data_IF_193923195389
#
_entry.id   IF_193923195389
#
_cell.length_a   1.000
_cell.length_b   1.000
_cell.length_c   1.000
_cell.angle_alpha   90.00
_cell.angle_beta   90.00
_cell.angle_gamma   90.00
#
_symmetry.space_group_name_H-M   'P 1'
#
loop_
_entity.id
_entity.type
_entity.pdbx_description
1 polymer ?
#
# COMPACT_ATOMS: atom_id res chain seq x y z
N UNK A 1 15.28 2.85 -9.83
CA UNK A 1 15.07 4.05 -10.93
C UNK A 1 16.18 5.32 -10.10
N UNK A 2 15.68 5.72 -9.27
CA UNK A 2 16.52 6.64 -8.86
C UNK A 2 18.33 6.78 -8.95
N UNK A 3 18.69 5.72 -8.89
CA UNK A 3 20.12 5.47 -9.21
C UNK A 3 20.56 5.34 -11.11
N UNK A 4 19.26 4.71 -11.53
CA UNK A 4 19.62 4.69 -13.01
C UNK A 4 19.43 5.93 -13.81
N UNK A 5 19.07 7.61 -12.87
CA UNK A 5 19.17 8.90 -13.86
C UNK A 5 19.77 9.19 -12.90
N UNK A 6 20.41 10.94 -13.50
CA UNK A 6 20.93 11.87 -12.91
C UNK A 6 20.37 12.53 -11.42
N UNK A 7 20.82 12.77 -10.95
CA UNK A 7 20.31 13.42 -9.43
C UNK A 7 19.10 14.21 -9.66
N UNK A 8 19.08 15.22 -11.03
CA UNK A 8 18.10 16.28 -11.28
C UNK A 8 16.72 15.77 -11.78
N UNK A 9 17.03 14.57 -12.07
CA UNK A 9 15.87 13.81 -12.87
C UNK A 9 15.50 12.83 -11.65
N UNK A 10 15.83 12.36 -10.87
CA UNK A 10 15.26 11.59 -9.73
C UNK A 10 13.63 11.56 -9.07
N UNK A 11 13.36 13.01 -9.01
CA UNK A 11 12.10 13.22 -9.01
C UNK A 11 10.83 12.81 -10.13
N UNK A 12 11.34 13.18 -11.03
CA UNK A 12 10.45 12.92 -12.35
C UNK A 12 10.50 11.34 -12.86
N UNK A 13 11.88 10.62 -12.80
CA UNK A 13 11.17 8.69 -12.36
C UNK A 13 10.73 8.72 -11.55
N UNK A 14 10.76 9.02 -10.45
CA UNK A 14 10.03 8.64 -9.34
C UNK A 14 8.26 8.94 -9.82
N UNK A 15 8.00 10.17 -9.69
CA UNK A 15 6.84 10.38 -11.11
C UNK A 15 6.23 9.50 -11.75
N UNK A 16 7.45 9.12 -12.19
CA UNK A 16 6.62 8.53 -13.74
C UNK A 16 6.09 6.46 -13.34
N UNK A 17 7.63 6.26 -12.31
CA UNK A 17 6.79 5.19 -11.33
C UNK A 17 5.45 5.24 -10.82
N UNK A 18 5.36 6.45 -10.35
CA UNK A 18 3.81 6.55 -9.67
C UNK A 18 2.51 6.60 -10.60
N UNK A 19 2.56 6.66 -11.19
CA UNK A 19 2.41 7.23 -12.82
C UNK A 19 1.75 5.81 -13.34
N UNK A 20 2.56 4.84 -13.19
CA UNK A 20 2.12 3.36 -13.61
C UNK A 20 1.63 2.47 -12.38
N UNK A 21 1.43 3.19 -11.26
CA UNK A 21 0.48 2.47 -10.15
C UNK A 21 -1.06 2.94 -10.65
N UNK A 22 -1.29 4.33 -10.99
CA UNK A 22 -2.22 4.91 -11.25
C UNK A 22 -2.92 3.91 -12.38
N UNK A 23 -1.96 3.55 -13.47
CA UNK A 23 -2.75 3.42 -14.76
C UNK A 23 -2.99 1.52 -14.18
N UNK A 24 -2.15 0.96 -13.31
CA UNK A 24 -2.48 -0.05 -12.92
C UNK A 24 -3.81 -0.32 -12.09
N UNK A 25 -3.99 0.41 -11.68
CA UNK A 25 -5.20 0.77 -10.81
C UNK A 25 -6.85 0.63 -11.77
N UNK A 26 -6.62 1.43 -12.65
CA UNK A 26 -7.70 1.57 -14.03
C UNK A 26 -7.87 0.41 -14.47
N UNK A 27 -6.52 -0.33 -15.02
CA UNK A 27 -6.70 -1.20 -15.72
C UNK A 27 -6.82 -2.78 -15.16
N UNK A 28 -6.38 -2.92 -14.03
CA UNK A 28 -6.32 -3.94 -13.56
C UNK A 28 -7.82 -4.92 -12.50
N UNK A 29 -8.06 -4.19 -12.25
CA UNK A 29 -10.08 -4.28 -11.72
C UNK A 29 -10.63 -4.70 -12.99
N UNK A 30 -10.39 -3.83 -13.84
CA UNK A 30 -11.14 -4.23 -15.68
C UNK A 30 -11.00 -5.15 -16.17
N UNK A 31 -9.21 -5.34 -16.63
CA UNK A 31 -9.46 -6.75 -17.21
C UNK A 31 -9.88 -8.21 -16.29
N UNK A 32 -9.55 -7.89 -14.98
CA UNK A 32 -9.99 -9.14 -14.52
C UNK A 32 -10.97 -9.54 -14.22
N UNK A 33 -12.06 -8.46 -14.22
CA UNK A 33 -13.60 -8.50 -14.22
C UNK A 33 -14.07 -9.29 -15.98
N UNK A 34 -13.62 -8.04 -16.86
CA UNK A 34 -13.42 -8.41 -18.46
C UNK A 34 -13.32 -10.24 -18.64
N UNK A 35 -11.87 -10.67 -18.42
CA UNK A 35 -11.34 -11.91 -18.59
C UNK A 35 -12.23 -12.98 -17.50
N UNK A 36 -12.74 -12.72 -16.33
CA UNK A 36 -13.33 -13.66 -15.67
C UNK A 36 -14.03 -14.89 -16.66
N UNK A 37 -14.92 -14.91 -17.26
CA UNK A 37 -15.70 -15.74 -17.86
C UNK A 37 -15.50 -15.92 -19.55
N UNK A 38 -14.11 -15.83 -19.38
CA UNK A 38 -13.49 -16.26 -20.59
C UNK A 38 -13.01 -17.72 -21.01
N UNK A 39 -13.47 -18.31 -20.13
CA UNK A 39 -13.48 -20.21 -19.89
C UNK A 39 -14.68 -20.41 -19.09
N UNK A 40 -15.65 -21.36 -20.32
CA UNK A 40 -16.82 -21.59 -19.79
C UNK A 40 -16.95 -22.37 -18.61
N UNK A 41 -16.11 -23.40 -18.28
CA UNK A 41 -15.61 -24.64 -17.60
C UNK A 41 -15.72 -24.15 -16.11
N UNK A 42 -14.68 -23.15 -16.33
CA UNK A 42 -14.63 -22.36 -14.69
C UNK A 42 -14.20 -21.06 -14.77
N UNK A 43 -14.93 -20.49 -14.19
CA UNK A 43 -15.11 -19.10 -13.72
C UNK A 43 -13.65 -18.44 -13.17
N UNK A 44 -13.16 -17.52 -13.15
CA UNK A 44 -11.85 -16.56 -13.11
C UNK A 44 -10.77 -17.55 -13.61
N UNK A 45 -10.90 -17.99 -14.62
CA UNK A 45 -9.65 -18.99 -15.11
C UNK A 45 -8.73 -18.08 -15.95
N UNK A 46 -9.52 -16.97 -16.86
CA UNK A 46 -8.75 -16.00 -17.90
C UNK A 46 -8.57 -14.81 -16.88
N UNK A 47 -9.01 -14.93 -15.53
CA UNK A 47 -8.33 -13.28 -14.90
C UNK A 47 -6.92 -14.04 -14.27
N UNK A 48 -7.02 -15.06 -13.85
CA UNK A 48 -5.74 -15.54 -13.52
C UNK A 48 -4.47 -15.80 -14.34
N UNK A 49 -5.60 -16.27 -15.87
CA UNK A 49 -3.97 -16.27 -16.57
C UNK A 49 -3.50 -14.95 -17.52
N UNK A 50 -4.91 -14.18 -17.02
CA UNK A 50 -4.31 -12.06 -17.36
C UNK A 50 -3.67 -11.72 -16.99
N UNK A 51 -3.80 -12.26 -15.54
CA UNK A 51 -2.78 -11.65 -14.27
C UNK A 51 -0.94 -12.54 -14.00
N UNK A 52 -1.07 -14.05 -14.99
CA UNK A 52 -0.18 -14.62 -14.66
C UNK A 52 0.88 -13.15 -16.19
N UNK A 53 0.23 -13.74 -17.38
CA UNK A 53 0.35 -13.00 -18.39
C UNK A 53 1.07 -11.18 -18.16
N UNK A 54 0.30 -10.61 -17.60
CA UNK A 54 0.80 -9.43 -17.18
C UNK A 54 1.74 -9.03 -16.10
N UNK A 55 2.10 -10.50 -14.83
CA UNK A 55 3.05 -10.38 -14.08
C UNK A 55 4.28 -11.03 -14.86
N UNK A 56 4.28 -11.80 -16.10
CA UNK A 56 5.27 -12.39 -16.86
C UNK A 56 5.83 -11.30 -17.91
N UNK A 57 5.34 -9.89 -18.04
CA UNK A 57 5.59 -9.12 -19.10
C UNK A 57 7.07 -8.01 -18.74
N UNK A 58 6.80 -7.78 -16.99
CA UNK A 58 8.12 -6.71 -16.75
C UNK A 58 9.55 -7.80 -16.68
N UNK A 59 9.23 -9.12 -16.65
CA UNK A 59 10.22 -10.04 -16.93
C UNK A 59 11.55 -9.89 -18.11
N UNK A 60 10.31 -9.42 -19.33
CA UNK A 60 10.60 -9.33 -20.50
C UNK A 60 11.46 -8.43 -20.67
N UNK A 61 11.31 -6.91 -20.10
CA UNK A 61 12.10 -5.88 -19.66
C UNK A 61 13.75 -6.14 -18.89
N UNK A 62 13.08 -6.88 -18.16
CA UNK A 62 14.59 -7.63 -17.06
C UNK A 62 15.45 -7.94 -18.43
N UNK A 63 15.21 -8.55 -19.07
CA UNK A 63 16.59 -8.86 -20.13
C UNK A 63 17.27 -8.29 -20.67
N UNK A 64 16.82 -6.96 -20.77
CA UNK A 64 17.27 -5.91 -21.99
C UNK A 64 17.75 -4.97 -20.52
N UNK A 65 17.88 -4.89 -19.35
CA UNK A 65 18.10 -4.04 -18.56
C UNK A 65 19.67 -4.59 -18.49
N UNK A 66 20.46 -2.88 -18.50
CA UNK A 66 21.67 -3.15 -18.20
C UNK A 66 21.86 -2.74 -17.08
N UNK A 67 22.93 -3.27 -16.13
CA UNK A 67 22.99 -2.96 -14.53
C UNK A 67 24.20 -1.94 -14.51
N UNK A 68 24.11 -0.27 -14.96
CA UNK A 68 25.14 0.70 -14.72
C UNK A 68 25.64 0.62 -13.16
N UNK A 69 25.25 0.55 -12.64
CA UNK A 69 25.78 0.60 -11.00
C UNK A 69 26.36 -0.22 -10.95
N UNK A 70 27.90 0.08 -10.40
CA UNK A 70 29.02 -0.66 -9.69
C UNK A 70 28.64 -0.43 -8.35
N UNK A 71 28.02 -1.18 -8.15
CA UNK A 71 27.97 -1.40 -6.85
C UNK A 71 29.21 -2.11 -5.84
N UNK A 72 30.40 -0.65 -5.43
CA UNK A 72 31.80 -0.99 -5.00
C UNK A 72 30.86 -1.68 -3.37
N UNK A 73 30.80 -2.96 -3.39
CA UNK A 73 30.26 -3.75 -2.09
C UNK A 73 31.48 -3.15 -0.89
N UNK A 74 31.46 -2.47 -0.33
CA UNK A 74 31.78 -1.59 0.95
C UNK A 74 32.18 -3.40 2.08
N UNK A 75 33.52 -3.93 1.76
CA UNK A 75 34.13 -4.70 2.60
C UNK A 75 34.00 -5.08 3.74
N UNK A 76 33.51 -4.20 4.67
CA UNK A 76 33.53 -3.41 6.20
C UNK A 76 32.33 -3.14 6.30
N UNK A 77 31.11 -3.99 6.70
CA UNK A 77 30.54 -3.73 7.34
C UNK A 77 30.39 -3.08 9.36
N UNK A 78 30.59 -1.87 9.42
CA UNK A 78 30.90 -0.92 10.73
C UNK A 78 29.52 -0.47 11.38
N UNK A 79 28.27 -0.69 10.70
CA UNK A 79 26.72 0.13 10.67
C UNK A 79 26.30 -0.88 11.85
N UNK A 80 25.68 0.42 12.81
CA UNK A 80 24.73 0.08 13.66
C UNK A 80 24.08 -1.12 13.50
N UNK A 81 24.16 -1.86 14.82
CA UNK A 81 23.29 -3.19 15.19
C UNK A 81 21.50 -2.98 14.47
N UNK A 82 21.18 -3.91 14.64
CA UNK A 82 19.47 -4.08 14.26
C UNK A 82 18.52 -3.26 16.14
N UNK A 83 19.31 -3.66 16.56
CA UNK A 83 18.77 -3.28 18.26
C UNK A 83 18.94 -1.85 18.55
N UNK A 84 20.40 -1.25 17.95
CA UNK A 84 20.65 0.45 17.86
C UNK A 84 19.82 1.54 17.14
N UNK A 85 19.48 0.53 15.99
CA UNK A 85 18.43 0.69 14.85
C UNK A 85 17.12 1.38 15.61
N UNK A 86 16.51 -0.33 15.88
CA UNK A 86 15.02 0.30 16.04
C UNK A 86 15.05 0.99 17.75
N UNK A 87 15.81 0.97 18.61
CA UNK A 87 16.18 1.84 19.63
C UNK A 87 15.84 3.22 19.68
N UNK A 88 16.21 3.82 18.14
CA UNK A 88 15.69 4.98 17.44
C UNK A 88 14.27 5.46 17.32
N UNK A 89 13.64 6.54 18.21
CA UNK A 89 12.06 7.00 18.06
C UNK A 89 11.70 7.19 16.72
N UNK A 90 12.36 7.84 16.06
CA UNK A 90 12.03 8.03 14.55
C UNK A 90 11.84 6.77 13.47
N UNK A 91 13.26 6.59 13.98
CA UNK A 91 13.47 4.86 13.09
C UNK A 91 12.11 3.92 13.31
N UNK A 92 11.65 3.81 14.59
CA UNK A 92 10.32 3.08 15.18
C UNK A 92 9.09 3.22 14.50
N UNK A 93 9.00 4.85 14.84
CA UNK A 93 7.83 5.62 14.40
C UNK A 93 7.69 5.57 12.92
N UNK A 94 8.96 5.94 12.02
CA UNK A 94 8.82 5.57 10.25
C UNK A 94 8.61 4.03 10.11
N UNK A 95 8.81 2.97 10.74
CA UNK A 95 8.80 1.91 10.69
C UNK A 95 7.14 1.30 10.71
N UNK A 96 6.39 1.97 11.96
CA UNK A 96 4.99 1.25 12.86
C UNK A 96 3.98 2.21 12.04
N UNK A 97 4.07 3.20 11.10
CA UNK A 97 3.49 4.01 10.42
C UNK A 97 3.54 3.60 9.14
N UNK A 98 4.30 3.15 8.55
CA UNK A 98 4.39 2.50 7.19
C UNK A 98 3.93 1.17 7.26
N UNK A 99 4.43 -0.10 8.29
CA UNK A 99 3.90 -1.53 8.85
C UNK A 99 2.59 -1.42 8.85
N UNK A 100 1.79 -0.55 10.20
CA UNK A 100 0.44 -0.19 10.20
C UNK A 100 -0.66 0.35 9.75
N UNK A 101 -0.14 1.24 8.73
CA UNK A 101 -0.58 2.21 7.86
C UNK A 101 -0.95 1.16 6.32
N UNK A 102 0.04 0.50 6.25
CA UNK A 102 -0.37 -1.04 5.04
C UNK A 102 -1.07 -2.24 5.36
N UNK A 103 -0.92 -2.88 7.12
CA UNK A 103 -1.73 -3.62 6.76
C UNK A 103 -2.90 -3.50 7.38
N UNK A 104 -3.25 -2.06 8.03
CA UNK A 104 -5.07 -2.16 8.37
C UNK A 104 -5.44 -1.53 6.73
N UNK A 105 -4.64 -0.81 5.67
CA UNK A 105 -5.58 -0.74 4.66
C UNK A 105 -5.80 -2.06 3.84
N UNK A 106 -4.41 -2.86 3.89
CA UNK A 106 -4.74 -4.27 3.35
C UNK A 106 -5.51 -5.18 3.73
N UNK A 107 -6.11 -4.86 5.11
CA UNK A 107 -7.05 -5.91 6.05
C UNK A 107 -8.35 -5.14 5.37
N UNK A 108 -8.76 -3.77 5.29
CA UNK A 108 -9.93 -3.44 4.76
C UNK A 108 -9.92 -3.94 3.20
N UNK A 109 -9.27 -3.40 2.64
CA UNK A 109 -9.49 -3.70 1.12
C UNK A 109 -9.91 -5.00 0.66
N UNK A 110 -8.85 -6.10 1.28
CA UNK A 110 -9.26 -7.56 1.01
C UNK A 110 -10.57 -7.93 1.47
N UNK A 111 -11.11 -7.62 2.55
CA UNK A 111 -12.26 -7.57 2.87
C UNK A 111 -13.78 -7.04 2.12
N UNK A 112 -13.15 -5.92 1.21
CA UNK A 112 -14.41 -5.44 0.56
C UNK A 112 -14.98 -6.07 -0.35
N UNK A 113 -14.36 -6.66 -1.49
CA UNK A 113 -14.59 -7.42 -2.20
C UNK A 113 -15.90 -8.61 -1.43
N UNK A 114 -15.47 -8.77 -0.60
CA UNK A 114 -16.44 -9.92 -0.04
C UNK A 114 -17.34 -9.94 0.64
N UNK A 115 -16.98 -8.36 1.34
CA UNK A 115 -18.39 -7.99 2.22
C UNK A 115 -19.49 -7.32 0.52
N UNK A 116 -19.37 -6.36 -0.53
CA UNK A 116 -19.75 -5.83 -1.05
C UNK A 116 -20.66 -6.98 -2.19
N UNK A 117 -20.01 -7.89 -2.12
CA UNK A 117 -20.59 -8.60 -2.89
C UNK A 117 -20.80 -9.85 -2.44
N UNK A 118 -20.32 -10.55 -1.85
CA UNK A 118 -20.52 -11.57 -1.32
C UNK A 118 -21.98 -11.26 -0.38
N UNK A 119 -21.60 -10.55 0.92
CA UNK A 119 -22.64 -10.58 1.88
C UNK A 119 -23.65 -9.74 1.47
N UNK A 120 -23.42 -8.30 0.77
CA UNK A 120 -24.21 -7.20 0.54
C UNK A 120 -25.12 -6.97 -0.68
N UNK A 121 -24.66 -8.70 -1.28
CA UNK A 121 -25.14 -8.43 -3.22
C UNK A 121 -24.70 -7.61 -4.07
N UNK A 122 -24.18 -6.52 -3.70
CA UNK A 122 -23.58 -5.52 -4.92
C UNK A 122 -22.88 -6.73 -6.07
N UNK A 123 -23.11 -5.57 -7.17
CA UNK A 123 -22.63 -6.32 -8.27
C UNK A 123 -21.32 -6.40 -8.00
N UNK A 124 -20.47 -7.34 -9.09
CA UNK A 124 -18.71 -7.69 -9.45
C UNK A 124 -18.63 -5.84 -9.95
N UNK A 125 -18.94 -5.17 -11.22
CA UNK A 125 -19.22 -3.95 -11.93
C UNK A 125 -18.81 -2.83 -10.57
N UNK A 126 -20.04 -2.61 -9.35
CA UNK A 126 -19.92 -2.06 -8.78
C UNK A 126 -18.66 -1.57 -7.39
N UNK A 127 -18.38 -3.46 -7.05
CA UNK A 127 -17.28 -3.27 -6.64
C UNK A 127 -15.81 -3.16 -6.94
N UNK A 128 -15.68 -3.76 -8.39
CA UNK A 128 -14.41 -2.67 -9.16
C UNK A 128 -14.36 -1.64 -9.45
N UNK A 129 -15.10 -0.91 -9.41
CA UNK A 129 -15.28 0.37 -9.36
C UNK A 129 -14.34 1.08 -8.20
N UNK A 130 -15.26 0.74 -7.16
CA UNK A 130 -14.98 1.15 -5.21
C UNK A 130 -13.00 0.89 -5.50
N UNK A 131 -12.91 -0.51 -5.64
CA UNK A 131 -11.39 -0.89 -5.74
C UNK A 131 -10.26 -0.10 -6.48
N UNK A 132 -11.37 -0.03 -7.99
CA UNK A 132 -10.31 1.62 -9.22
C UNK A 132 -10.02 2.54 -8.47
N UNK A 133 -11.02 3.10 -7.92
CA UNK A 133 -11.03 4.64 -6.95
C UNK A 133 -10.41 4.20 -5.83
N UNK A 134 -10.46 3.57 -4.81
CA UNK A 134 -9.73 3.13 -4.04
C UNK A 134 -7.78 3.00 -4.11
N UNK A 135 -7.30 2.42 -5.05
CA UNK A 135 -6.46 2.73 -5.23
C UNK A 135 -5.64 3.50 -6.35
N UNK A 136 -6.78 4.26 -6.88
CA UNK A 136 -6.06 5.86 -7.50
C UNK A 136 -5.77 6.74 -6.01
N UNK A 137 -7.01 6.74 -5.17
CA UNK A 137 -6.90 7.55 -4.08
C UNK A 137 -4.79 6.91 -3.36
N UNK A 138 -5.22 5.87 -3.19
CA UNK A 138 -3.24 5.29 -3.09
C UNK A 138 -2.49 5.84 -3.61
N UNK A 139 -2.23 6.68 -4.89
CA UNK A 139 -1.32 6.73 -5.57
C UNK A 139 -1.26 8.20 -6.36
N UNK A 140 -2.62 8.53 -6.24
CA UNK A 140 -2.56 10.29 -7.13
C UNK A 140 -2.20 10.95 -5.83
N UNK A 141 -2.46 11.23 -4.24
CA UNK A 141 -1.66 11.82 -3.61
C UNK A 141 -0.15 12.23 -3.36
N UNK A 142 0.37 10.65 -3.90
CA UNK A 142 1.74 11.17 -4.10
C UNK A 142 2.63 12.06 -4.93
N UNK A 143 1.94 12.75 -5.35
CA UNK A 143 2.02 13.76 -6.27
C UNK A 143 1.96 14.83 -5.38
N UNK A 144 1.48 15.05 -4.58
CA UNK A 144 1.45 16.20 -3.65
C UNK A 144 1.99 15.76 -2.39
N UNK A 145 2.02 15.00 -1.48
CA UNK A 145 2.16 14.35 -0.33
C UNK A 145 3.75 15.19 0.20
N UNK A 146 4.43 14.77 -0.90
CA UNK A 146 6.44 15.19 -0.47
C UNK A 146 5.93 16.42 -0.12
N UNK A 147 5.66 17.33 -0.54
CA UNK A 147 5.85 18.94 -1.06
C UNK A 147 4.51 19.27 0.61
N UNK A 148 3.62 17.91 0.69
CA UNK A 148 3.09 18.28 2.40
C UNK A 148 3.67 17.93 3.35
N UNK A 149 4.93 17.29 3.18
CA UNK A 149 5.78 16.80 4.66
C UNK A 149 6.57 18.00 4.39
N UNK A 150 7.03 18.44 3.03
CA UNK A 150 8.42 19.66 3.46
C UNK A 150 7.79 20.61 4.40
N UNK A 151 6.56 20.80 3.89
CA UNK A 151 5.97 22.25 4.53
C UNK A 151 5.57 22.01 5.95
N UNK A 152 4.67 20.46 6.63
CA UNK A 152 4.17 20.56 7.58
C UNK A 152 4.90 19.14 8.34
N UNK A 153 6.24 18.61 7.82
CA UNK A 153 7.11 17.72 8.30
C UNK A 153 6.18 16.46 8.43
N UNK A 154 7.03 14.85 8.62
CA UNK A 154 6.51 13.96 8.62
C UNK A 154 5.14 13.60 9.88
N UNK A 155 5.28 13.98 10.80
CA UNK A 155 4.54 13.18 11.83
C UNK A 155 2.95 14.10 11.73
N UNK A 156 3.11 15.62 11.30
CA UNK A 156 1.53 16.56 11.11
C UNK A 156 1.12 15.43 9.67
N UNK A 157 2.03 14.68 8.63
CA UNK A 157 1.43 13.94 7.94
C UNK A 157 0.59 12.78 8.45
N UNK A 158 1.57 11.87 9.44
CA UNK A 158 1.01 10.65 9.65
C UNK A 158 -0.31 10.87 10.94
N UNK A 159 -0.22 11.79 11.47
CA UNK A 159 -1.63 12.19 11.90
C UNK A 159 -2.70 12.56 11.46
N UNK A 160 -2.61 12.98 10.05
CA UNK A 160 -3.61 13.48 8.70
C UNK A 160 -3.82 12.52 8.83
N UNK A 161 -3.12 11.02 7.79
CA UNK A 161 -3.17 9.86 7.31
C UNK A 161 -4.44 8.93 8.24
N UNK A 162 -3.55 9.03 10.26
CA UNK A 162 -4.57 8.08 11.09
C UNK A 162 -5.94 8.96 10.71
N UNK A 163 -5.78 10.66 10.83
CA UNK A 163 -6.96 10.93 10.98
C UNK A 163 -8.13 10.52 10.01
N UNK A 164 -7.82 10.26 8.76
CA UNK A 164 -8.33 9.74 7.69
C UNK A 164 -9.14 8.00 7.67
N UNK A 165 -8.10 7.30 8.57
CA UNK A 165 -8.75 6.33 9.52
C UNK A 165 -9.79 5.98 9.95
N UNK A 166 -9.64 6.91 10.81
CA UNK A 166 -10.69 7.00 11.80
C UNK A 166 -12.06 7.65 10.93
N UNK A 167 -11.88 8.47 10.03
CA UNK A 167 -13.26 9.01 9.15
C UNK A 167 -13.54 7.89 8.41
N UNK A 168 -12.60 6.71 8.09
CA UNK A 168 -12.87 5.15 7.25
C UNK A 168 -13.82 4.50 8.58
N UNK A 169 -13.15 4.47 9.58
CA UNK A 169 -14.38 3.64 10.85
C UNK A 169 -15.20 4.31 10.68
N UNK A 170 -15.31 5.21 10.83
CA UNK A 170 -16.94 6.14 11.56
C UNK A 170 -17.65 6.11 10.40
N UNK A 171 -17.53 6.30 8.84
CA UNK A 171 -18.44 5.85 8.36
C UNK A 171 -18.70 4.32 7.74
N UNK A 172 -18.10 3.08 8.54
CA UNK A 172 -18.48 2.12 8.31
C UNK A 172 -19.75 1.58 8.85
N UNK A 173 -20.03 2.91 10.17
CA UNK A 173 -20.89 2.81 11.17
C UNK A 173 -22.40 3.02 10.29
N UNK A 174 -22.03 3.97 9.33
CA UNK A 174 -23.65 4.12 8.19
C UNK A 174 -24.22 3.04 7.55
N UNK A 175 -25.11 2.83 6.75
CA UNK A 175 -25.47 1.64 5.89
C UNK A 175 -24.18 1.27 4.69
N UNK A 176 -24.78 -0.30 4.56
CA UNK A 176 -23.47 -0.49 3.88
C UNK A 176 -23.92 -0.73 2.36
N UNK A 177 -24.08 1.07 1.51
CA UNK A 177 -24.33 1.14 0.56
C UNK A 177 -23.34 1.21 -0.78
N UNK A 178 -23.49 1.17 -1.75
CA UNK A 178 -22.18 1.31 -2.98
C UNK A 178 -21.20 2.74 -2.31
N UNK A 179 -22.52 3.62 -2.23
CA UNK A 179 -21.87 5.14 -1.79
C UNK A 179 -21.11 4.90 -0.76
N UNK A 180 -20.96 4.53 0.68
CA UNK A 180 -20.44 4.36 1.87
C UNK A 180 -19.41 3.81 1.61
N UNK A 181 -19.38 2.33 0.41
CA UNK A 181 -18.32 1.92 0.81
C UNK A 181 -16.90 2.75 0.42
N UNK A 182 -17.52 3.16 -0.89
CA UNK A 182 -16.63 4.15 -2.15
C UNK A 182 -16.38 5.51 -1.53
N UNK A 183 -16.87 5.89 -0.52
CA UNK A 183 -16.43 7.32 0.76
C UNK A 183 -15.44 6.49 1.52
N UNK A 184 -16.00 5.40 2.19
CA UNK A 184 -14.93 5.07 3.25
C UNK A 184 -13.25 4.08 2.53
N UNK A 185 -13.71 3.61 1.25
CA UNK A 185 -12.25 3.35 0.61
C UNK A 185 -11.33 4.87 0.17
N UNK A 186 -12.02 5.38 -0.02
CA UNK A 186 -11.24 6.64 -0.66
C UNK A 186 -10.52 7.32 0.88
N UNK A 187 -11.28 7.62 1.78
CA UNK A 187 -10.35 7.80 3.06
C UNK A 187 -8.93 7.06 3.06
N UNK A 188 -9.68 5.58 3.14
CA UNK A 188 -8.63 4.49 3.56
C UNK A 188 -7.13 4.74 2.20
N UNK A 189 -7.55 4.67 0.87
CA UNK A 189 -6.12 5.09 -0.07
C UNK A 189 -5.71 6.77 0.82
N UNK A 190 -6.49 7.32 0.85
CA UNK A 190 -5.50 9.18 1.32
C UNK A 190 -4.92 8.54 2.31
N UNK A 191 -5.44 7.87 3.61
CA UNK A 191 -4.69 7.54 4.63
C UNK A 191 -3.67 6.66 4.64
N UNK A 192 -3.60 5.21 3.88
CA UNK A 192 -2.47 5.12 3.53
C UNK A 192 -1.42 5.67 2.79
N UNK A 193 -1.99 6.43 1.71
CA UNK A 193 -0.84 7.30 1.00
C UNK A 193 0.15 8.17 2.32
N UNK A 194 -0.54 8.62 3.01
CA UNK A 194 0.31 9.86 4.15
C UNK A 194 0.73 8.95 4.99
N UNK A 195 0.37 7.70 5.91
CA UNK A 195 1.27 7.01 6.32
C UNK A 195 2.68 6.11 6.03
N UNK A 196 1.82 5.93 4.55
CA UNK A 196 3.53 4.99 3.79
C UNK A 196 4.32 6.10 3.50
N UNK A 197 4.08 6.91 2.57
CA UNK A 197 4.71 7.73 2.30
C UNK A 197 5.45 8.93 3.21
N UNK A 198 5.45 9.62 4.43
CA UNK A 198 5.77 9.83 5.72
C UNK A 198 6.76 8.54 6.03
N UNK A 199 6.08 7.56 6.18
CA UNK A 199 7.03 6.78 7.20
C UNK A 199 8.42 6.39 6.43
N UNK A 200 7.70 5.89 5.10
CA UNK A 200 9.19 5.51 4.16
C UNK A 200 9.95 6.92 3.92
N UNK A 201 10.10 7.81 3.82
CA UNK A 201 10.52 9.33 3.96
C UNK A 201 11.03 9.50 5.10
N UNK A 202 10.64 9.30 6.13
CA UNK A 202 11.17 9.37 7.55
C UNK A 202 12.32 8.11 7.80
N UNK A 203 11.87 7.13 7.55
CA UNK A 203 13.20 6.24 7.50
C UNK A 203 14.28 6.45 6.62
N UNK A 204 14.36 6.80 5.99
CA UNK A 204 15.77 7.32 5.12
C UNK A 204 16.31 8.66 5.54
N UNK A 205 16.01 9.04 6.47
CA UNK A 205 16.59 10.51 7.42
C UNK A 205 17.00 9.36 8.91
N UNK A 206 16.97 8.30 9.11
CA UNK A 206 17.24 7.56 10.11
C UNK A 206 18.33 7.00 10.24
N UNK A 207 19.08 6.48 8.72
CA UNK A 207 19.74 5.40 8.89
C UNK A 207 21.40 6.53 8.13
N UNK A 208 22.16 5.21 8.11
CA UNK A 208 23.79 5.92 7.52
C UNK A 208 23.58 5.29 6.12
N UNK A 209 24.23 5.74 4.86
CA UNK A 209 24.63 5.05 3.69
C UNK A 209 25.43 3.99 3.93
N UNK A 210 25.91 3.26 4.74
CA UNK A 210 26.60 1.97 5.35
C UNK A 210 25.23 0.71 5.86
N UNK A 211 23.90 1.63 6.30
CA UNK A 211 23.23 1.11 7.23
C UNK A 211 22.12 0.73 6.14
N UNK A 212 22.27 1.34 5.29
CA UNK A 212 21.05 1.38 3.96
C UNK A 212 20.33 -0.27 4.07
N UNK A 213 20.85 -1.04 3.58
CA UNK A 213 20.19 -1.91 2.83
C UNK A 213 19.35 -3.21 4.42
N UNK A 214 20.43 -3.00 5.31
CA UNK A 214 20.08 -3.37 6.64
C UNK A 214 18.50 -2.63 7.30
N UNK A 215 18.85 -1.68 7.03
CA UNK A 215 17.83 -0.67 7.55
C UNK A 215 16.78 -0.61 6.61
N UNK A 216 16.67 -0.55 5.75
CA UNK A 216 15.19 -0.68 4.56
C UNK A 216 15.01 -2.05 4.77
N UNK A 217 16.11 -3.37 4.49
CA UNK A 217 15.32 -4.76 4.60
C UNK A 217 14.72 -4.85 5.54
N UNK A 218 15.28 -4.34 6.84
CA UNK A 218 14.12 -5.04 8.03
C UNK A 218 12.71 -4.64 7.93
N UNK A 219 12.85 -2.77 7.86
CA UNK A 219 11.62 -2.28 7.17
C UNK A 219 10.67 -2.96 6.24
N UNK A 220 11.32 -3.40 5.70
CA UNK A 220 10.55 -4.07 4.23
C UNK A 220 9.84 -5.33 4.76
N UNK A 221 10.87 -5.76 5.73
CA UNK A 221 10.58 -7.78 6.45
C UNK A 221 9.12 -6.70 7.31
N UNK A 222 9.15 -5.82 8.04
CA UNK A 222 8.06 -5.74 8.82
C UNK A 222 6.93 -5.45 8.43
N UNK A 223 6.78 -4.55 6.90
CA UNK A 223 5.73 -3.98 6.02
C UNK A 223 4.78 -5.31 5.77
N UNK A 224 5.57 -5.83 4.74
CA UNK A 224 5.35 -7.18 4.03
C UNK A 224 4.83 -8.24 5.30
N UNK A 225 5.51 -8.78 6.52
CA UNK A 225 4.96 -9.66 7.51
C UNK A 225 3.56 -8.95 8.04
N UNK A 226 3.75 -7.85 8.17
CA UNK A 226 2.40 -7.52 8.97
C UNK A 226 1.20 -7.36 8.06
N UNK A 227 1.69 -6.66 6.75
CA UNK A 227 0.70 -6.50 5.52
C UNK A 227 0.00 -8.08 5.19
N UNK A 228 0.91 -9.12 4.97
CA UNK A 228 0.45 -10.71 4.70
C UNK A 228 -0.50 -11.48 5.75
N UNK A 229 -0.23 -10.96 7.11
CA UNK A 229 -0.88 -11.87 8.38
C UNK A 229 -2.08 -10.35 8.00
N UNK A 230 -2.44 -9.23 7.77
CA UNK A 230 -4.14 -8.43 7.08
C UNK A 230 -4.36 -9.09 6.25
N UNK A 231 -3.92 -9.91 5.16
CA UNK A 231 -4.46 -9.49 4.19
C UNK A 231 -5.18 -11.37 4.25
N UNK A 232 -4.37 -12.32 4.93
CA UNK A 232 -4.64 -13.90 5.20
C UNK A 232 -6.24 -13.54 6.48
N UNK A 233 -5.86 -12.87 7.23
CA UNK A 233 -6.83 -12.67 8.75
C UNK A 233 -8.17 -11.93 8.29
N UNK A 234 -8.19 -11.33 7.01
CA UNK A 234 -9.13 -10.39 6.33
C UNK A 234 -9.92 -11.15 5.91
N UNK A 235 -9.64 -12.54 4.49
CA UNK A 235 -10.92 -13.27 4.06
C UNK A 235 -11.77 -14.21 5.40
N UNK A 236 -10.95 -14.33 6.40
CA UNK A 236 -11.52 -14.83 7.49
C UNK A 236 -12.40 -14.39 8.37
N UNK A 237 -11.94 -13.21 8.72
CA UNK A 237 -12.17 -12.14 9.53
C UNK A 237 -13.88 -11.70 8.82
N UNK A 238 -14.02 -11.31 7.62
CA UNK A 238 -15.17 -10.67 7.26
C UNK A 238 -16.14 -11.68 7.27
N UNK A 239 -16.09 -12.77 6.89
CA UNK A 239 -16.89 -14.29 7.09
C UNK A 239 -17.75 -14.49 7.95
N UNK A 240 -17.03 -14.68 9.12
CA UNK A 240 -16.71 -14.67 10.66
C UNK A 240 -17.55 -13.38 11.61
N UNK A 241 -17.27 -12.30 10.88
CA UNK A 241 -17.99 -10.71 11.66
C UNK A 241 -19.07 -10.22 10.58
N UNK A 242 -18.72 -8.48 10.54
CA UNK A 242 -18.82 -8.10 9.44
C UNK A 242 -18.10 -6.56 8.68
N UNK A 243 -18.35 -5.92 8.12
CA UNK A 243 -17.52 -4.92 7.43
C UNK A 243 -17.40 -3.82 8.76
N UNK A 244 -18.76 -3.56 9.78
CA UNK A 244 -18.63 -2.78 10.89
C UNK A 244 -17.33 -3.16 11.73
N UNK A 245 -17.55 -4.62 12.36
CA UNK A 245 -16.63 -5.17 13.12
C UNK A 245 -15.13 -5.37 12.45
N UNK A 246 -14.97 -5.39 11.38
CA UNK A 246 -13.46 -5.27 10.56
C UNK A 246 -12.58 -3.83 11.02
N UNK A 247 -13.49 -2.79 10.59
CA UNK A 247 -13.23 -1.62 10.79
C UNK A 247 -12.95 -1.44 12.21
N UNK A 248 -13.83 -1.66 13.57
CA UNK A 248 -13.63 -1.56 15.01
C UNK A 248 -12.45 -2.59 15.34
N UNK A 249 -11.97 -3.52 15.08
CA UNK A 249 -10.48 -4.21 14.91
C UNK A 249 -9.52 -3.18 14.38
N UNK A 250 -9.28 -2.54 13.38
CA UNK A 250 -8.20 -1.69 13.23
C UNK A 250 -8.36 -0.46 14.09
N UNK A 251 -9.20 0.10 14.87
CA UNK A 251 -8.41 0.70 15.81
C UNK A 251 -8.06 0.74 16.76
N UNK A 252 -7.17 -0.37 17.53
CA UNK A 252 -6.27 -0.88 18.32
C UNK A 252 -4.97 -0.27 17.55
N UNK A 253 -4.82 -0.72 16.39
CA UNK A 253 -3.81 -0.66 15.01
C UNK A 253 -3.08 0.76 14.97
N UNK A 254 -4.89 1.56 14.92
CA UNK A 254 -4.54 3.17 14.40
C UNK A 254 -4.11 3.51 15.67
N UNK A 255 -4.16 3.18 17.06
CA UNK A 255 -3.66 4.07 18.07
C UNK A 255 -2.27 3.94 18.14
N UNK A 256 -1.54 2.41 17.77
CA UNK A 256 -0.77 2.28 17.61
C UNK A 256 0.52 3.33 16.71
N UNK A 257 0.00 3.53 16.05
CA UNK A 257 0.50 4.43 14.94
C UNK A 257 0.83 5.98 15.35
N UNK A 258 0.01 6.63 16.46
CA UNK A 258 0.01 7.51 17.45
C UNK A 258 0.76 7.56 18.22
#
# INVERSE_FOLDING_TARGET
>A
AAESVDKDRVPRAISIILLGGIISALIGPSVANFSKDMFSSHMYVGSYLSLAGLTFLPTIFFLFYKNTSSLEISKKYSGRSYLELISQPKYLQAIVSSAFGYAIMTFLMTGTPLSMHVIDGLSLSKTSVVIQIHVACMFLPSLITGNLIKKFGHSNIMYAGVSLYLITVIISFFDQSFINYMIALIFLGFGWNFLFISGTSLLVLTYKEDEKYRAQGFNDFVVYSVHALGSLSSGVLIVLTNWKIMNIICIPLIIIII
#
